data_IF_283296871438
#
_entry.id   IF_283296871438
#
_cell.length_a   1.000
_cell.length_b   1.000
_cell.length_c   1.000
_cell.angle_alpha   90.00
_cell.angle_beta   90.00
_cell.angle_gamma   90.00
#
_symmetry.space_group_name_H-M   'P 1'
#
loop_
_entity.id
_entity.type
_entity.pdbx_description
1 polymer ?
#
# COMPACT_ATOMS: atom_id res chain seq x y z
N UNK A 1 -24.37 7.65 -29.09
CA UNK A 1 -24.86 5.71 -27.89
C UNK A 1 -23.22 5.56 -27.45
N UNK A 2 -23.62 5.58 -26.17
CA UNK A 2 -21.93 5.93 -25.34
C UNK A 2 -21.15 4.47 -25.43
N UNK A 3 -20.35 4.25 -25.96
CA UNK A 3 -19.30 2.86 -25.46
C UNK A 3 -18.26 3.49 -24.68
N UNK A 4 -18.11 3.75 -23.20
CA UNK A 4 -17.34 4.06 -22.39
C UNK A 4 -16.38 2.52 -21.80
N UNK A 5 -15.41 2.13 -22.63
CA UNK A 5 -14.60 0.79 -21.77
C UNK A 5 -13.98 1.09 -20.76
N UNK A 6 -14.19 0.15 -19.83
CA UNK A 6 -13.62 -0.26 -18.40
C UNK A 6 -12.72 -0.85 -18.40
N UNK A 7 -11.27 0.07 -19.06
CA UNK A 7 -9.95 -0.59 -19.08
C UNK A 7 -9.66 -0.59 -18.16
N UNK A 8 -9.65 -1.90 -17.56
CA UNK A 8 -8.60 -2.16 -16.50
C UNK A 8 -7.59 -2.62 -16.99
N UNK A 9 -6.16 -1.87 -16.91
CA UNK A 9 -5.34 -2.38 -17.29
C UNK A 9 -4.66 -3.73 -16.33
N UNK A 10 -4.96 -4.48 -16.09
CA UNK A 10 -4.07 -5.75 -15.66
C UNK A 10 -3.11 -5.92 -16.19
N UNK A 11 -2.35 -5.38 -16.81
CA UNK A 11 -1.04 -6.23 -17.23
C UNK A 11 -0.55 -7.77 -16.34
N UNK A 12 -1.46 -8.78 -16.56
CA UNK A 12 -0.92 -9.76 -16.05
C UNK A 12 -0.19 -10.26 -17.10
N UNK A 13 1.30 -10.07 -16.90
CA UNK A 13 1.96 -11.05 -17.46
C UNK A 13 2.45 -12.17 -16.61
N UNK A 14 1.65 -13.55 -16.79
CA UNK A 14 2.43 -14.66 -16.10
C UNK A 14 3.49 -14.41 -16.80
N UNK A 15 4.72 -14.59 -16.26
CA UNK A 15 5.90 -14.91 -16.88
C UNK A 15 6.38 -16.30 -16.45
N UNK A 16 6.48 -17.08 -17.16
CA UNK A 16 7.77 -18.25 -17.61
C UNK A 16 7.76 -17.89 -19.01
N UNK A 17 9.22 -18.02 -19.24
CA UNK A 17 10.41 -17.61 -19.60
C UNK A 17 10.74 -17.29 -20.98
N UNK A 18 10.92 -16.03 -21.45
CA UNK A 18 11.60 -15.50 -23.12
C UNK A 18 11.81 -14.08 -23.13
N UNK A 19 13.22 -13.73 -23.17
CA UNK A 19 13.87 -12.63 -23.74
C UNK A 19 12.98 -11.29 -23.27
N UNK A 20 13.91 -10.27 -22.97
CA UNK A 20 14.44 -9.47 -22.80
C UNK A 20 15.05 -7.80 -23.82
N UNK A 21 14.00 -7.17 -24.46
CA UNK A 21 14.46 -5.84 -25.16
C UNK A 21 14.45 -4.66 -24.08
N UNK A 22 15.74 -4.09 -24.52
CA UNK A 22 16.22 -2.89 -23.58
C UNK A 22 15.80 -1.84 -23.93
N UNK A 23 15.58 -0.18 -23.82
CA UNK A 23 15.80 0.91 -24.16
C UNK A 23 16.01 1.83 -23.84
N UNK A 24 16.86 2.86 -23.90
CA UNK A 24 18.10 3.51 -22.99
C UNK A 24 16.89 4.99 -23.02
N UNK A 25 17.95 5.64 -22.13
CA UNK A 25 18.10 6.53 -21.10
C UNK A 25 18.00 8.00 -21.66
N UNK A 26 16.95 9.18 -21.93
CA UNK A 26 17.54 10.63 -21.25
C UNK A 26 16.69 11.59 -20.77
N UNK A 27 17.14 12.14 -20.13
CA UNK A 27 16.29 12.97 -19.04
C UNK A 27 16.51 14.60 -19.11
N UNK A 28 15.29 15.24 -19.18
CA UNK A 28 15.40 16.59 -18.47
C UNK A 28 13.60 17.01 -17.85
N UNK A 29 13.44 18.49 -17.55
CA UNK A 29 12.59 18.56 -16.15
C UNK A 29 12.33 19.82 -16.76
N UNK A 30 10.94 19.63 -16.43
CA UNK A 30 10.11 20.75 -16.15
C UNK A 30 8.53 20.54 -15.68
N UNK A 31 8.24 20.81 -14.04
CA UNK A 31 6.85 20.51 -13.66
C UNK A 31 5.96 19.58 -13.81
N UNK A 32 5.86 18.25 -14.45
CA UNK A 32 4.63 17.51 -14.76
C UNK A 32 5.68 15.87 -14.83
N UNK A 33 4.68 14.85 -14.12
CA UNK A 33 4.64 13.80 -13.86
C UNK A 33 5.81 13.22 -14.25
N UNK A 34 6.46 12.12 -13.86
CA UNK A 34 7.24 10.87 -14.21
C UNK A 34 7.36 10.51 -16.00
N UNK A 35 8.05 10.74 -16.23
CA UNK A 35 8.48 10.40 -17.84
C UNK A 35 7.69 9.15 -18.48
N UNK A 36 7.56 7.90 -17.56
CA UNK A 36 7.15 7.11 -17.89
C UNK A 36 5.58 6.65 -17.84
N UNK A 37 5.57 8.11 -17.46
CA UNK A 37 3.22 8.30 -17.29
C UNK A 37 3.47 9.19 -18.58
N UNK A 38 2.62 7.77 -19.22
CA UNK A 38 2.59 8.95 -20.47
C UNK A 38 1.38 9.72 -20.68
N UNK A 39 1.36 10.62 -21.80
CA UNK A 39 0.13 11.77 -21.44
C UNK A 39 -0.88 11.36 -22.05
N UNK A 40 -1.46 10.17 -21.97
CA UNK A 40 -3.08 9.34 -22.40
C UNK A 40 -2.75 9.24 -20.56
N UNK A 41 -2.41 8.90 -20.04
CA UNK A 41 -2.38 8.23 -19.21
C UNK A 41 -2.74 9.61 -17.60
N UNK A 42 -2.37 10.55 -18.20
CA UNK A 42 -2.79 11.76 -17.73
C UNK A 42 -3.78 12.12 -17.41
N UNK A 43 -4.41 12.06 -18.81
CA UNK A 43 -5.69 12.51 -18.71
C UNK A 43 -6.80 11.73 -18.09
N UNK A 44 -6.23 10.89 -17.63
CA UNK A 44 -7.00 9.70 -16.63
C UNK A 44 -7.08 9.66 -15.11
N UNK A 45 -6.38 10.53 -14.28
CA UNK A 45 -5.97 10.95 -13.51
C UNK A 45 -7.00 11.98 -12.88
N UNK A 46 -8.15 12.74 -13.31
CA UNK A 46 -8.93 13.71 -13.24
C UNK A 46 -10.49 13.42 -12.96
N UNK A 47 -10.75 13.01 -11.74
CA UNK A 47 -12.42 12.93 -11.16
C UNK A 47 -12.47 12.74 -9.96
N UNK A 48 -13.19 13.32 -9.37
CA UNK A 48 -13.40 13.65 -8.32
C UNK A 48 -14.75 12.72 -7.31
N UNK A 49 -14.76 12.20 -6.75
CA UNK A 49 -15.74 12.25 -4.86
C UNK A 49 -16.74 11.11 -5.19
N UNK A 50 -17.03 9.89 -4.78
CA UNK A 50 -17.67 9.15 -3.99
C UNK A 50 -17.71 8.79 -2.81
N UNK A 51 -18.39 8.22 -1.61
CA UNK A 51 -18.85 8.37 -0.27
C UNK A 51 -19.70 6.61 -0.41
N UNK A 52 -19.66 5.57 -0.28
CA UNK A 52 -20.30 4.06 0.17
C UNK A 52 -19.19 2.40 -0.52
N UNK A 53 -19.34 1.58 0.13
CA UNK A 53 -18.74 0.44 -0.29
C UNK A 53 -19.48 -0.58 -0.74
N UNK A 54 -18.97 -1.36 -2.19
CA UNK A 54 -19.98 -2.17 -2.67
C UNK A 54 -19.77 -3.72 -2.54
N UNK A 55 -18.36 -3.88 -3.20
CA UNK A 55 -17.94 -5.26 -3.08
C UNK A 55 -16.84 -5.28 -2.92
N UNK A 56 -16.47 -7.13 -2.02
CA UNK A 56 -15.43 -7.30 -1.02
C UNK A 56 -15.43 -8.75 -1.56
N UNK A 57 -14.13 -8.91 -1.51
CA UNK A 57 -13.47 -10.36 -2.38
C UNK A 57 -12.21 -10.95 -1.22
N UNK A 58 -12.89 -12.11 -0.63
CA UNK A 58 -11.98 -12.67 -0.02
C UNK A 58 -11.69 -14.27 -0.30
N UNK A 59 -9.99 -14.55 -0.50
CA UNK A 59 -9.32 -15.22 -1.00
C UNK A 59 -9.55 -16.66 -0.30
N UNK A 60 -10.10 -16.83 0.86
CA UNK A 60 -10.87 -17.74 1.68
C UNK A 60 -11.74 -18.23 1.76
N UNK A 61 -12.91 -17.37 0.77
CA UNK A 61 -14.18 -18.23 0.75
C UNK A 61 -15.14 -17.43 1.46
N UNK A 62 -15.00 -16.61 2.53
CA UNK A 62 -15.77 -15.92 3.60
C UNK A 62 -16.46 -14.84 3.06
N UNK A 63 -16.61 -14.18 2.26
CA UNK A 63 -17.36 -13.06 1.46
C UNK A 63 -17.42 -13.56 -0.27
N UNK A 64 -18.05 -12.30 -0.95
CA UNK A 64 -18.72 -12.57 -2.25
C UNK A 64 -18.24 -13.38 -2.89
N UNK A 65 -16.98 -13.49 -3.41
CA UNK A 65 -15.82 -14.19 -4.24
C UNK A 65 -14.72 -14.73 -4.09
N UNK A 66 -14.49 -15.79 -4.73
CA UNK A 66 -13.61 -16.98 -4.40
C UNK A 66 -11.92 -16.76 -5.34
N UNK A 67 -12.12 -15.92 -6.54
CA UNK A 67 -11.51 -15.93 -7.97
C UNK A 67 -11.54 -14.29 -7.87
N UNK A 68 -10.28 -13.45 -7.59
CA UNK A 68 -10.04 -12.06 -8.18
C UNK A 68 -10.73 -11.51 -9.56
N UNK A 69 -10.84 -12.76 -10.57
CA UNK A 69 -11.60 -12.17 -11.72
C UNK A 69 -12.69 -12.50 -11.81
N UNK A 70 -13.35 -13.38 -11.24
CA UNK A 70 -14.81 -13.06 -10.80
C UNK A 70 -15.74 -12.07 -10.08
N UNK A 71 -14.63 -11.17 -9.31
CA UNK A 71 -15.02 -10.40 -8.38
C UNK A 71 -14.77 -9.21 -9.06
N UNK A 72 -14.18 -9.11 -10.18
CA UNK A 72 -13.42 -8.15 -11.04
C UNK A 72 -14.99 -7.89 -12.28
N UNK A 73 -15.19 -8.61 -12.81
CA UNK A 73 -16.08 -8.72 -13.83
C UNK A 73 -17.54 -8.56 -12.98
N UNK A 74 -17.76 -8.96 -11.64
CA UNK A 74 -19.12 -8.47 -10.67
C UNK A 74 -19.03 -7.05 -10.50
N UNK A 75 -17.69 -6.52 -9.57
CA UNK A 75 -17.37 -4.77 -9.36
C UNK A 75 -18.95 -4.05 -10.63
N UNK A 76 -19.50 -3.40 -9.75
CA UNK A 76 -20.56 -2.26 -10.47
C UNK A 76 -19.35 -1.47 -10.88
N UNK A 77 -19.52 -0.58 -12.11
CA UNK A 77 -18.60 0.24 -12.69
C UNK A 77 -19.21 1.62 -11.38
N UNK A 78 -18.41 1.49 -10.33
CA UNK A 78 -18.41 2.78 -10.14
C UNK A 78 -17.00 2.96 -9.23
N UNK A 79 -16.23 3.97 -9.53
CA UNK A 79 -14.59 4.62 -9.56
C UNK A 79 -14.71 4.67 -8.05
N UNK A 80 -13.43 4.18 -7.30
CA UNK A 80 -13.47 4.77 -5.88
C UNK A 80 -12.88 4.11 -4.69
N UNK A 81 -11.76 4.10 -3.98
CA UNK A 81 -10.83 3.11 -2.99
C UNK A 81 -11.82 2.33 -2.40
N UNK A 82 -13.15 3.02 -2.12
CA UNK A 82 -14.29 2.45 -1.58
C UNK A 82 -15.34 1.71 -2.05
N UNK A 83 -15.62 1.80 -3.14
CA UNK A 83 -16.00 0.87 -4.63
C UNK A 83 -15.56 -0.47 -4.46
N UNK A 84 -14.54 -1.07 -4.95
CA UNK A 84 -13.95 -2.25 -4.70
C UNK A 84 -12.74 -2.58 -3.72
N UNK A 85 -13.27 -3.38 -3.28
CA UNK A 85 -11.96 -4.20 -1.89
C UNK A 85 -12.21 -5.65 -2.26
N UNK A 86 -10.30 -5.69 -2.24
CA UNK A 86 -10.01 -7.30 -1.78
C UNK A 86 -9.63 -7.20 -0.58
N UNK A 87 -9.89 -8.46 -0.02
CA UNK A 87 -9.70 -8.89 1.29
C UNK A 87 -9.53 -10.20 1.88
N UNK A 88 -8.73 -10.05 3.04
CA UNK A 88 -8.43 -11.52 3.48
C UNK A 88 -8.41 -11.49 4.94
N UNK A 89 -7.72 -12.77 5.85
CA UNK A 89 -7.47 -12.40 7.50
C UNK A 89 -6.44 -13.25 7.58
N UNK A 90 -5.77 -13.88 6.59
CA UNK A 90 -4.50 -14.74 6.87
C UNK A 90 -3.51 -14.06 7.82
N UNK A 91 -2.96 -14.50 8.90
CA UNK A 91 -2.20 -13.88 9.51
C UNK A 91 -1.40 -15.06 9.89
N UNK A 92 -0.19 -14.19 11.14
CA UNK A 92 1.10 -15.23 11.55
C UNK A 92 0.83 -16.21 12.71
N UNK A 93 0.02 -15.25 13.79
CA UNK A 93 -0.56 -16.17 14.93
C UNK A 93 -1.58 -17.41 14.22
N UNK A 94 -2.32 -16.93 13.63
CA UNK A 94 -3.43 -17.99 13.04
C UNK A 94 -3.53 -19.13 12.12
N UNK A 95 -2.29 -18.92 11.50
CA UNK A 95 -2.10 -19.26 9.98
C UNK A 95 -0.66 -19.92 10.52
N UNK A 96 0.06 -20.13 11.71
CA UNK A 96 1.46 -20.25 11.19
C UNK A 96 2.20 -19.85 10.12
N UNK A 97 2.32 -18.99 9.63
CA UNK A 97 2.87 -17.86 8.24
C UNK A 97 3.84 -17.22 8.53
N UNK A 98 4.75 -17.15 7.97
CA UNK A 98 5.75 -15.85 8.21
C UNK A 98 4.58 -14.56 6.98
N UNK A 99 4.77 -13.34 7.65
CA UNK A 99 4.43 -12.43 7.24
C UNK A 99 4.45 -12.49 5.52
N UNK A 100 5.32 -12.85 4.94
CA UNK A 100 5.57 -12.84 3.24
C UNK A 100 3.82 -13.39 2.67
N UNK A 101 3.76 -14.81 3.36
CA UNK A 101 2.75 -15.12 2.96
C UNK A 101 1.53 -15.70 3.80
N UNK A 102 1.11 -14.03 4.54
CA UNK A 102 -0.05 -13.62 4.92
C UNK A 102 -0.74 -12.30 3.65
N UNK A 103 -0.29 -12.49 3.26
CA UNK A 103 -0.30 -11.52 2.16
C UNK A 103 -1.96 -11.52 1.04
N UNK A 104 -2.74 -10.68 1.48
CA UNK A 104 -4.34 -10.80 1.02
C UNK A 104 -4.07 -10.40 -0.70
N UNK A 105 -3.15 -9.68 -1.01
CA UNK A 105 -2.68 -9.15 -2.36
C UNK A 105 -1.25 -9.21 -2.06
N UNK A 106 -0.70 -10.21 -3.56
CA UNK A 106 0.87 -10.21 -3.90
C UNK A 106 0.84 -9.69 -5.13
N UNK A 107 2.01 -9.06 -5.84
CA UNK A 107 2.62 -8.46 -6.99
C UNK A 107 4.04 -8.61 -6.54
N UNK A 108 4.01 -9.56 -7.48
CA UNK A 108 5.68 -9.76 -8.41
C UNK A 108 5.87 -9.37 -9.26
N UNK A 109 5.35 -8.84 -10.62
CA UNK A 109 5.09 -8.28 -12.04
C UNK A 109 5.50 -7.25 -12.12
N UNK A 110 6.65 -6.60 -12.89
CA UNK A 110 7.32 -5.56 -13.17
C UNK A 110 6.42 -4.58 -13.71
N UNK A 111 6.00 -3.00 -13.27
CA UNK A 111 5.18 -2.52 -13.66
C UNK A 111 3.66 -2.36 -13.30
N UNK A 112 3.88 -2.94 -12.39
CA UNK A 112 2.63 -3.55 -12.13
C UNK A 112 1.50 -1.35 -11.50
N UNK A 113 0.36 -1.76 -12.43
CA UNK A 113 -0.32 -0.31 -11.49
C UNK A 113 -1.89 -0.79 -11.33
N UNK A 114 -2.01 -0.13 -9.60
CA UNK A 114 -3.56 -0.16 -9.14
C UNK A 114 -3.88 0.92 -8.80
N UNK A 115 -5.10 1.22 -9.28
CA UNK A 115 -6.04 2.24 -8.99
C UNK A 115 -7.08 2.04 -8.51
N UNK A 116 -7.85 3.12 -7.79
CA UNK A 116 -8.98 2.99 -7.28
C UNK A 116 -9.35 1.91 -6.66
N UNK A 117 -8.39 0.80 -6.18
CA UNK A 117 -9.61 0.06 -5.34
C UNK A 117 -8.56 -0.31 -4.04
N UNK A 118 -8.91 -0.80 -3.42
CA UNK A 118 -8.26 -1.10 -1.54
C UNK A 118 -7.97 -2.78 -1.69
N UNK A 119 -6.76 -2.77 -0.20
CA UNK A 119 -6.69 -4.04 -0.13
C UNK A 119 -6.53 -3.88 1.69
N UNK A 120 -7.27 -5.31 1.64
CA UNK A 120 -7.40 -5.32 3.23
C UNK A 120 -7.32 -6.39 3.77
N UNK A 121 -6.83 -6.69 5.13
CA UNK A 121 -6.52 -7.77 6.05
C UNK A 121 -6.96 -7.48 7.00
N UNK A 122 -8.71 -8.57 7.21
CA UNK A 122 -9.11 -8.59 8.37
C UNK A 122 -8.78 -9.36 9.41
N UNK A 123 -8.08 -9.95 9.98
CA UNK A 123 -6.95 -10.89 10.41
C UNK A 123 -7.23 -9.95 12.34
N UNK A 124 -6.94 -8.42 12.35
CA UNK A 124 -7.03 -7.91 13.06
C UNK A 124 -6.04 -8.27 14.44
N UNK A 125 -5.83 -6.93 15.35
CA UNK A 125 -4.16 -6.92 16.04
C UNK A 125 -3.98 -8.36 17.05
N UNK A 126 -4.62 -9.04 17.05
CA UNK A 126 -4.27 -10.03 18.26
C UNK A 126 -3.43 -11.19 17.77
N UNK A 127 -3.90 -11.09 16.42
CA UNK A 127 -3.15 -12.08 15.50
C UNK A 127 -1.86 -12.03 14.97
N UNK A 128 -0.46 -10.95 15.48
CA UNK A 128 0.07 -10.37 14.70
C UNK A 128 0.52 -10.29 13.74
N UNK A 129 1.24 -10.21 13.01
CA UNK A 129 1.62 -10.07 10.98
C UNK A 129 0.60 -10.70 10.22
N UNK A 130 0.17 -9.42 9.78
CA UNK A 130 -1.12 -9.53 8.54
C UNK A 130 -0.97 -8.98 7.98
N UNK A 131 -0.54 -9.04 6.46
CA UNK A 131 -0.36 -8.71 4.94
C UNK A 131 -1.61 -7.82 4.40
N UNK A 132 -2.09 -6.84 4.33
CA UNK A 132 -2.99 -6.29 3.52
C UNK A 132 -2.23 -6.62 1.66
N UNK A 133 -1.31 -6.13 1.87
CA UNK A 133 -0.84 -5.77 0.45
C UNK A 133 0.41 -6.04 0.75
N UNK A 134 1.42 -6.90 -0.65
CA UNK A 134 2.56 -7.42 -0.67
C UNK A 134 3.12 -6.98 -2.44
N UNK A 135 4.27 -6.11 -1.89
CA UNK A 135 4.73 -5.75 -3.26
C UNK A 135 5.95 -6.17 -3.61
N UNK A 136 6.71 -6.66 -4.48
CA UNK A 136 8.28 -7.01 -4.61
C UNK A 136 7.96 -6.27 -6.43
N UNK A 137 7.31 -6.03 -7.29
CA UNK A 137 7.30 -5.40 -8.54
C UNK A 137 7.95 -4.52 -8.50
N UNK A 138 9.05 -4.10 -9.48
CA UNK A 138 9.92 -3.00 -9.66
C UNK A 138 9.09 -2.20 -10.39
N UNK A 139 9.30 -0.87 -10.27
CA UNK A 139 8.38 0.27 -10.81
C UNK A 139 6.68 0.35 -10.79
N UNK A 140 6.41 -0.36 -9.61
CA UNK A 140 4.69 -0.67 -9.32
C UNK A 140 4.10 1.17 -9.00
N UNK A 141 3.66 1.07 -9.39
CA UNK A 141 2.45 2.50 -8.89
C UNK A 141 1.02 1.85 -8.28
N UNK A 142 0.81 2.52 -7.36
CA UNK A 142 -0.51 2.28 -6.54
C UNK A 142 -1.07 3.70 -6.41
N UNK A 143 -1.94 4.07 -7.24
CA UNK A 143 -2.56 5.67 -7.19
C UNK A 143 -4.14 5.58 -6.90
N UNK A 144 -4.27 6.21 -5.45
CA UNK A 144 -5.42 6.57 -4.95
C UNK A 144 -6.31 4.89 -4.63
N UNK A 145 -5.18 4.19 -3.80
CA UNK A 145 -5.02 2.79 -3.46
C UNK A 145 -5.91 2.40 -1.65
N UNK A 146 -6.79 1.98 -1.00
CA UNK A 146 -6.76 1.86 0.42
C UNK A 146 -5.60 0.53 0.16
N UNK A 147 -5.17 0.43 1.51
CA UNK A 147 -4.30 -0.74 2.06
C UNK A 147 -4.05 -0.22 3.75
N UNK A 148 -5.15 -1.41 4.02
CA UNK A 148 -6.09 -1.45 5.44
C UNK A 148 -5.77 -3.04 6.14
N UNK A 149 -4.29 -2.46 7.42
CA UNK A 149 -4.99 -3.27 7.91
C UNK A 149 -4.67 -3.34 9.45
N UNK A 150 -3.41 -4.02 10.27
CA UNK A 150 -3.26 -3.15 11.64
C UNK A 150 -1.77 -3.81 11.95
N UNK A 151 -0.95 -4.99 12.23
CA UNK A 151 0.01 -5.35 12.13
C UNK A 151 0.97 -5.50 10.87
N UNK A 152 1.60 -5.49 10.26
CA UNK A 152 2.80 -5.39 8.60
C UNK A 152 1.37 -5.24 7.43
N UNK A 153 0.92 -4.17 7.90
CA UNK A 153 -0.38 -3.91 6.74
C UNK A 153 -0.02 -3.77 5.59
N UNK A 154 1.20 -3.24 5.01
CA UNK A 154 1.98 -2.71 3.49
C UNK A 154 3.17 -3.27 3.69
N UNK A 155 3.46 -4.29 2.83
CA UNK A 155 5.06 -4.86 2.83
C UNK A 155 5.41 -4.18 1.55
N UNK A 156 6.13 -3.49 1.60
CA UNK A 156 6.74 -2.74 -0.08
C UNK A 156 8.42 -3.48 0.08
N UNK A 157 8.35 -4.89 0.13
CA UNK A 157 9.10 -5.67 0.06
C UNK A 157 10.51 -5.76 -0.51
N UNK A 158 10.38 -5.31 -2.12
CA UNK A 158 11.35 -4.74 -2.71
C UNK A 158 11.43 -3.58 -3.65
N UNK A 159 12.23 -3.78 -4.56
CA UNK A 159 12.55 -2.99 -5.75
C UNK A 159 11.82 -1.57 -5.85
N UNK A 160 11.85 -0.87 -6.59
CA UNK A 160 10.91 0.76 -7.08
C UNK A 160 9.96 0.72 -6.85
N UNK A 161 8.84 1.56 -6.05
CA UNK A 161 7.65 1.79 -5.60
C UNK A 161 7.32 2.91 -5.60
N UNK A 162 5.96 3.38 -6.20
CA UNK A 162 5.51 4.94 -6.01
C UNK A 162 3.80 4.37 -5.78
N UNK A 163 3.79 5.16 -4.37
CA UNK A 163 2.34 5.73 -3.94
C UNK A 163 1.90 6.98 -4.08
N UNK A 164 0.80 6.84 -4.11
CA UNK A 164 0.11 8.51 -4.43
C UNK A 164 -1.32 8.49 -4.27
N UNK A 165 -1.68 9.08 -3.75
CA UNK A 165 -2.84 9.62 -2.56
C UNK A 165 -3.50 8.40 -2.06
N UNK A 166 -2.84 8.11 -1.58
CA UNK A 166 -3.08 6.68 -1.10
C UNK A 166 -3.75 6.79 -0.03
N UNK A 167 -4.69 6.06 0.58
CA UNK A 167 -4.97 5.64 2.52
C UNK A 167 -3.87 4.60 2.74
N UNK A 168 -3.54 4.32 3.97
CA UNK A 168 -2.22 3.42 4.27
C UNK A 168 -2.71 3.24 5.94
N UNK A 169 -3.56 2.08 6.23
CA UNK A 169 -3.78 2.35 7.89
C UNK A 169 -3.06 0.92 8.67
N UNK A 170 -2.53 1.40 10.01
CA UNK A 170 -2.12 0.18 10.57
C UNK A 170 -1.73 0.12 11.84
N UNK A 171 -1.53 -0.48 12.50
CA UNK A 171 -0.36 -0.18 14.48
C UNK A 171 0.64 -0.06 14.40
N UNK A 172 1.18 -1.48 13.92
CA UNK A 172 2.75 -1.77 14.29
C UNK A 172 3.24 -2.30 12.93
N UNK A 173 4.15 -1.52 12.40
CA UNK A 173 5.46 -1.72 11.38
C UNK A 173 4.37 -1.47 10.61
N UNK A 174 3.57 -0.84 10.50
CA UNK A 174 2.54 -1.44 9.22
C UNK A 174 2.56 -0.63 7.80
N UNK A 175 4.03 -0.23 7.70
CA UNK A 175 4.85 0.30 6.36
C UNK A 175 5.87 -0.43 6.69
N UNK A 176 6.09 -1.15 6.19
CA UNK A 176 7.52 -1.93 6.26
C UNK A 176 8.14 -2.65 4.84
N UNK A 177 9.17 -2.82 4.81
CA UNK A 177 10.04 -3.84 4.04
C UNK A 177 11.23 -2.79 3.64
N UNK A 178 11.46 -3.47 1.67
CA UNK A 178 13.05 -3.38 1.97
C UNK A 178 13.22 -2.44 1.03
N UNK A 179 11.91 -1.87 -0.09
CA UNK A 179 12.35 -1.51 -1.52
C UNK A 179 12.52 0.05 -1.26
N UNK A 180 12.82 0.52 -2.60
CA UNK A 180 12.78 1.95 -2.31
C UNK A 180 11.57 2.59 -3.24
N UNK A 181 10.79 3.26 -1.72
CA UNK A 181 9.30 3.31 -1.90
C UNK A 181 9.51 4.77 -1.63
N UNK A 182 8.50 5.74 -2.70
CA UNK A 182 8.32 6.97 -2.53
C UNK A 182 6.70 6.96 -2.07
N UNK A 183 5.74 7.57 -0.99
CA UNK A 183 4.80 7.56 -0.60
C UNK A 183 4.61 9.74 -1.04
N UNK A 184 3.71 9.70 -1.79
CA UNK A 184 3.23 11.13 -2.33
C UNK A 184 1.66 11.66 -1.51
N UNK A 185 1.56 12.79 -1.16
CA UNK A 185 0.06 13.01 -0.95
C UNK A 185 -0.88 11.73 -0.51
N UNK A 186 0.10 10.92 0.74
CA UNK A 186 -0.92 9.72 0.80
C UNK A 186 -1.37 10.20 2.38
N UNK A 187 -2.99 9.54 3.08
CA UNK A 187 -2.99 9.93 4.03
C UNK A 187 -2.64 8.66 4.80
N UNK A 188 -1.86 8.68 6.33
CA UNK A 188 -1.66 7.37 7.02
C UNK A 188 -2.20 7.80 7.84
N UNK A 189 -2.59 7.21 8.45
CA UNK A 189 -3.85 6.61 9.71
C UNK A 189 -3.79 5.39 10.56
N UNK A 190 -3.11 5.86 11.76
CA UNK A 190 -2.68 5.40 12.68
C UNK A 190 -4.01 4.73 13.58
N UNK A 191 -3.97 3.35 13.60
CA UNK A 191 -4.85 2.71 14.35
C UNK A 191 -4.81 2.82 15.71
N UNK A 192 -5.99 2.15 16.56
CA UNK A 192 -5.50 2.00 18.30
C UNK A 192 -5.03 0.57 18.22
N UNK A 193 -3.85 0.74 19.09
CA UNK A 193 -3.31 -0.53 19.65
C UNK A 193 -4.13 -1.37 20.58
N UNK A 194 -3.33 -2.92 20.69
CA UNK A 194 -3.64 -3.40 21.76
C UNK A 194 -2.91 -3.13 23.04
N UNK A 195 -3.62 -2.88 24.46
CA UNK A 195 -3.06 -2.56 25.61
C UNK A 195 -1.67 -2.93 25.64
N UNK A 196 -0.53 -2.07 25.96
CA UNK A 196 0.44 -2.29 26.25
C UNK A 196 1.42 -2.24 25.12
N UNK A 197 0.67 -2.18 23.44
CA UNK A 197 1.85 -2.24 21.93
C UNK A 197 1.91 -0.77 22.18
N UNK A 198 2.52 -0.43 21.33
CA UNK A 198 2.98 0.82 20.91
C UNK A 198 3.09 0.40 19.53
N UNK A 199 2.66 1.59 18.63
CA UNK A 199 2.32 1.83 17.55
C UNK A 199 3.99 2.24 16.50
N UNK A 200 4.12 1.61 15.04
CA UNK A 200 5.40 2.09 14.56
C UNK A 200 4.93 2.46 13.15
N UNK A 201 4.66 3.03 12.44
CA UNK A 201 4.27 3.66 11.22
C UNK A 201 5.28 2.91 10.38
N UNK A 202 6.80 2.76 10.12
CA UNK A 202 7.54 2.43 9.48
C UNK A 202 8.90 1.37 10.52
N UNK A 203 8.69 0.28 9.02
CA UNK A 203 9.73 -0.52 9.89
C UNK A 203 10.54 -0.89 8.47
N UNK A 204 11.40 -0.41 8.34
CA UNK A 204 12.54 0.18 7.07
C UNK A 204 13.70 -0.77 7.04
N UNK A 205 14.05 -1.74 6.40
CA UNK A 205 14.96 -3.19 6.48
C UNK A 205 16.28 -2.60 5.64
N UNK A 206 16.76 -1.62 5.45
CA UNK A 206 17.72 -1.30 4.93
C UNK A 206 19.30 -2.40 5.69
N UNK A 207 19.87 -2.87 4.10
CA UNK A 207 21.10 -3.42 5.02
C UNK A 207 22.31 -3.04 4.27
N UNK A 208 23.45 -2.82 5.10
CA UNK A 208 24.80 -3.05 4.47
C UNK A 208 25.39 -2.42 3.18
N UNK A 209 24.98 -3.36 2.66
CA UNK A 209 25.90 -4.25 1.27
C UNK A 209 24.84 -3.74 0.46
N UNK A 210 23.62 -3.01 -0.12
CA UNK A 210 22.85 -3.07 -1.16
C UNK A 210 24.01 -1.97 -1.93
N UNK A 211 23.89 -2.91 -3.56
CA UNK A 211 23.90 -2.28 -4.26
C UNK A 211 22.61 -1.52 -5.34
N UNK A 212 21.88 -2.17 -4.75
CA UNK A 212 20.61 -1.10 -5.17
C UNK A 212 20.00 0.12 -3.80
N UNK A 213 19.30 1.13 -4.51
CA UNK A 213 18.82 1.80 -3.88
C UNK A 213 17.46 1.22 -2.54
N UNK A 214 17.52 1.64 -1.59
CA UNK A 214 16.06 1.19 -1.07
C UNK A 214 16.01 2.27 0.51
N UNK A 215 14.92 2.29 0.65
CA UNK A 215 14.60 3.64 2.30
C UNK A 215 13.09 4.22 1.53
N UNK A 216 12.78 4.55 2.71
CA UNK A 216 11.52 5.10 2.23
C UNK A 216 10.91 6.59 2.49
N UNK A 217 10.76 7.10 0.96
CA UNK A 217 10.19 8.46 1.58
C UNK A 217 8.40 8.93 1.57
N UNK A 218 8.21 9.66 2.66
CA UNK A 218 7.16 10.36 2.38
C UNK A 218 7.10 11.95 2.29
N UNK A 219 6.37 12.27 1.28
CA UNK A 219 6.30 13.88 0.85
C UNK A 219 4.61 13.68 0.99
N UNK A 220 4.64 15.47 1.54
CA UNK A 220 3.28 15.87 0.98
C UNK A 220 2.06 15.29 2.14
N UNK A 221 2.54 13.56 2.95
CA UNK A 221 1.59 13.19 3.43
C UNK A 221 0.76 13.99 4.41
N UNK A 222 0.00 13.24 5.16
CA UNK A 222 -0.98 13.61 6.35
C UNK A 222 -1.07 12.37 7.30
N UNK A 223 -0.22 12.53 8.35
CA UNK A 223 -0.52 11.45 9.64
C UNK A 223 -1.37 12.10 10.62
N UNK A 224 -2.55 11.07 10.96
CA UNK A 224 -3.22 11.23 11.75
C UNK A 224 -3.81 9.96 12.35
N UNK A 225 -4.31 10.01 13.59
CA UNK A 225 -5.37 8.69 14.22
C UNK A 225 -5.92 8.31 13.02
N UNK A 226 -6.48 7.27 13.10
CA UNK A 226 -7.79 6.67 12.74
C UNK A 226 -9.25 6.73 13.98
N UNK A 227 -10.01 6.53 13.20
CA UNK A 227 -11.26 6.82 13.58
C UNK A 227 -11.65 6.18 15.24
N UNK A 228 -10.42 5.03 15.55
CA UNK A 228 -10.88 3.97 16.37
C UNK A 228 -10.14 4.53 17.51
N UNK A 229 -8.67 5.69 17.36
CA UNK A 229 -7.62 6.14 17.76
C UNK A 229 -8.03 7.40 18.53
N UNK A 230 -8.98 7.90 17.29
CA UNK A 230 -9.28 9.80 17.49
C UNK A 230 -9.47 10.20 18.48
N UNK A 231 -10.55 9.51 19.29
CA UNK A 231 -11.39 9.68 20.25
C UNK A 231 -10.32 9.23 21.63
N UNK A 232 -9.24 8.83 21.78
CA UNK A 232 -8.01 8.38 23.01
C UNK A 232 -6.47 8.22 22.22
N UNK A 233 -6.20 9.57 21.69
CA UNK A 233 -5.15 9.61 20.87
C UNK A 233 -4.08 9.34 21.50
N UNK A 234 -3.79 9.29 23.07
CA UNK A 234 -2.44 9.11 24.26
C UNK A 234 -2.99 7.64 24.54
N UNK A 235 -3.71 6.59 24.24
CA UNK A 235 -3.62 5.54 24.87
C UNK A 235 -3.03 4.48 24.01
N UNK A 236 -2.43 5.07 23.31
CA UNK A 236 -1.36 3.86 22.39
C UNK A 236 -0.52 5.16 21.73
N UNK A 237 1.15 4.77 22.82
CA UNK A 237 2.01 5.54 21.75
C UNK A 237 2.60 5.18 20.30
N UNK A 238 2.52 6.35 19.54
CA UNK A 238 3.23 6.31 17.87
C UNK A 238 4.41 6.73 18.12
N UNK A 239 5.42 6.06 17.46
CA UNK A 239 6.36 6.57 16.67
C UNK A 239 6.46 6.43 14.65
N UNK A 240 7.46 7.41 14.42
CA UNK A 240 7.40 7.59 12.80
C UNK A 240 7.96 6.33 12.41
N UNK A 241 8.73 5.62 13.22
CA UNK A 241 8.96 4.13 12.72
C UNK A 241 10.40 3.62 13.63
N UNK A 242 10.76 2.50 13.73
CA UNK A 242 12.15 2.13 14.17
C UNK A 242 12.47 1.01 12.80
N UNK A 243 13.99 0.80 13.30
CA UNK A 243 15.10 0.17 12.35
C UNK A 243 14.80 -1.00 12.36
N UNK A 244 14.24 -1.74 11.38
CA UNK A 244 14.14 -3.21 11.24
C UNK A 244 15.69 -3.38 11.09
N UNK A 245 16.30 -3.03 10.29
CA UNK A 245 17.86 -3.60 10.43
C UNK A 245 18.53 -2.90 10.24
N UNK A 246 20.03 -2.99 10.30
CA UNK A 246 21.20 -1.82 11.05
C UNK A 246 21.22 -0.57 9.94
N UNK A 247 20.50 -0.63 9.05
CA UNK A 247 20.49 0.65 7.71
C UNK A 247 19.37 0.91 7.28
N UNK A 248 18.55 1.10 8.38
CA UNK A 248 16.94 1.32 8.41
C UNK A 248 17.26 2.84 7.67
N UNK A 249 16.63 3.30 6.27
CA UNK A 249 16.14 4.80 6.29
C UNK A 249 14.95 5.08 5.71
N UNK A 250 14.56 6.01 6.48
CA UNK A 250 13.54 6.86 6.51
C UNK A 250 12.92 7.91 6.73
N UNK A 251 12.58 9.10 5.40
CA UNK A 251 12.54 10.27 5.78
C UNK A 251 11.10 10.89 5.20
N UNK A 252 10.71 11.21 6.23
CA UNK A 252 9.81 12.65 5.98
C UNK A 252 9.76 13.80 5.76
N UNK A 253 9.28 14.62 4.59
CA UNK A 253 9.24 15.56 4.12
C UNK A 253 7.74 16.51 3.87
N UNK A 254 7.86 17.69 4.24
CA UNK A 254 6.54 18.56 4.13
C UNK A 254 5.11 17.66 4.37
N UNK A 255 5.45 16.66 5.56
CA UNK A 255 4.57 16.04 5.82
C UNK A 255 3.76 16.79 6.94
N UNK A 256 2.29 16.99 6.73
CA UNK A 256 1.57 17.31 8.21
C UNK A 256 1.56 16.34 8.86
N UNK A 257 1.97 16.84 10.37
CA UNK A 257 1.58 14.94 11.57
C UNK A 257 0.50 16.07 12.65
N UNK A 258 -0.29 15.42 12.70
CA UNK A 258 -0.92 15.52 13.97
C UNK A 258 -0.56 15.33 15.52
N UNK A 259 -1.17 15.42 16.56
CA UNK A 259 -1.03 15.08 18.00
C UNK A 259 -0.69 13.09 18.06
N UNK A 260 -1.07 12.80 17.37
CA UNK A 260 -1.27 11.49 17.25
C UNK A 260 0.58 10.80 17.64
N UNK A 261 1.54 11.11 17.18
CA UNK A 261 3.08 11.26 17.63
C UNK A 261 3.58 11.28 19.16
N UNK A 262 3.90 10.68 19.54
CA UNK A 262 4.51 10.24 20.77
C UNK A 262 6.29 11.43 20.81
N UNK A 263 6.36 12.50 21.70
CA UNK A 263 7.30 13.67 21.52
C UNK A 263 8.52 12.97 20.94
N UNK A 264 8.70 11.84 21.57
CA UNK A 264 10.21 11.02 20.92
C UNK A 264 10.79 10.68 19.23
N UNK A 265 9.65 10.50 18.60
CA UNK A 265 9.21 10.65 17.57
C UNK A 265 9.20 9.66 16.61
#
# INVERSE_FOLDING_TARGET
>A
MVTLKLLIIFQIFFCTPLHVLTVPDHFSLQGEFPTWIKARDRMMLETSNVKNIDVVVALDGTEDYRKVMDAIFSAPKRDGMDATVISGNLSSRRNNLTSYYTATFAVDGIGFIAKYISFKNTAGPKNNQAVALRSSSDKSVFYRCGIFGYQDSLYAHSQRQFYRECRISGTVDFIFGYAAAVFQNCNILVKKGTPGQSNTITAQGGMHDSTKPFGFSFQFCKISADHDLLPVVKSTQTYLGRPWKDHSKTIFMETYITNVLSAQG
#
